data_IF_599760433619
#
_entry.id   IF_599760433619
#
_cell.length_a   1.000
_cell.length_b   1.000
_cell.length_c   1.000
_cell.angle_alpha   90.00
_cell.angle_beta   90.00
_cell.angle_gamma   90.00
#
_symmetry.space_group_name_H-M   'P 1'
#
loop_
_entity.id
_entity.type
_entity.pdbx_description
1 polymer ?
#
# COMPACT_ATOMS: atom_id res chain seq x y z
N UNK A 1 -21.25 -28.21 39.82
CA UNK A 1 -20.57 -27.39 41.30
C UNK A 1 -19.23 -27.82 40.98
N UNK A 2 -18.47 -27.16 40.54
CA UNK A 2 -16.78 -27.02 41.42
C UNK A 2 -16.14 -25.64 40.74
N UNK A 3 -15.84 -24.77 41.45
CA UNK A 3 -14.99 -23.54 41.60
C UNK A 3 -13.98 -23.61 42.11
N UNK A 4 -12.75 -23.62 41.40
CA UNK A 4 -11.11 -22.96 42.01
C UNK A 4 -10.64 -22.01 40.68
N UNK A 5 -10.62 -20.51 40.82
CA UNK A 5 -9.26 -19.81 41.51
C UNK A 5 -8.14 -20.05 41.53
N UNK A 6 -6.92 -19.09 41.05
CA UNK A 6 -6.03 -19.01 41.39
C UNK A 6 -4.82 -19.44 39.94
N UNK A 7 -4.03 -17.98 39.88
CA UNK A 7 -3.50 -17.00 40.54
C UNK A 7 -3.02 -15.68 39.28
N UNK A 8 -2.71 -14.41 39.71
CA UNK A 8 -1.90 -13.72 40.08
C UNK A 8 -0.74 -13.96 39.51
N UNK A 9 -0.27 -13.47 38.36
CA UNK A 9 1.18 -12.41 38.13
C UNK A 9 1.07 -11.16 37.74
N UNK A 10 1.25 -10.05 38.38
CA UNK A 10 1.44 -8.32 38.08
C UNK A 10 3.11 -8.33 37.17
N UNK A 11 3.09 -8.24 36.39
CA UNK A 11 4.70 -7.98 35.98
C UNK A 11 4.79 -5.99 35.40
N UNK A 12 5.11 -5.45 36.52
CA UNK A 12 5.51 -3.89 36.56
C UNK A 12 6.75 -3.73 35.64
N UNK A 13 6.47 -2.74 34.82
CA UNK A 13 6.91 -1.42 34.97
C UNK A 13 8.59 -1.27 34.67
N UNK A 14 8.68 0.35 33.76
CA UNK A 14 9.97 0.40 33.38
C UNK A 14 10.64 0.23 31.70
N UNK A 15 11.29 0.51 30.80
CA UNK A 15 12.04 1.94 31.26
C UNK A 15 12.09 2.84 29.81
N UNK A 16 11.47 4.08 29.99
CA UNK A 16 12.35 4.95 29.29
C UNK A 16 13.79 5.48 28.58
N UNK A 17 14.29 5.67 27.57
CA UNK A 17 15.61 5.76 27.30
C UNK A 17 15.04 7.23 26.63
N UNK A 18 15.29 8.58 26.54
CA UNK A 18 15.67 9.54 26.49
C UNK A 18 17.05 9.79 26.06
N UNK A 19 17.52 9.59 24.65
CA UNK A 19 19.01 10.20 24.39
C UNK A 19 18.85 11.37 24.17
N UNK A 20 18.98 13.03 24.54
CA UNK A 20 19.22 13.84 23.74
C UNK A 20 20.89 13.97 23.55
N UNK A 21 20.90 14.28 22.55
CA UNK A 21 22.51 15.02 21.66
C UNK A 21 22.68 15.53 20.74
N UNK A 22 23.79 16.96 20.64
CA UNK A 22 22.80 18.03 20.01
C UNK A 22 23.64 18.17 18.66
N UNK A 23 23.60 19.15 17.89
CA UNK A 23 23.86 20.18 17.21
C UNK A 23 24.91 20.01 16.13
N UNK A 24 25.03 20.38 14.90
CA UNK A 24 25.63 20.61 13.64
C UNK A 24 24.68 21.82 12.83
N UNK A 25 25.16 22.98 13.26
CA UNK A 25 24.48 24.16 12.73
C UNK A 25 25.37 24.48 11.22
N UNK A 26 25.11 24.32 10.02
CA UNK A 26 25.49 24.28 8.30
C UNK A 26 24.53 25.12 7.70
N UNK A 27 25.06 26.73 7.68
CA UNK A 27 24.37 27.53 6.74
C UNK A 27 24.72 27.38 5.39
N UNK A 28 23.85 27.40 4.81
CA UNK A 28 23.85 27.65 3.20
C UNK A 28 22.28 27.19 3.22
N UNK A 29 21.58 28.16 2.38
CA UNK A 29 22.04 29.05 1.09
C UNK A 29 20.92 28.59 0.33
N UNK A 30 20.25 29.62 0.05
CA UNK A 30 18.51 29.70 -0.56
C UNK A 30 18.25 28.96 -2.03
N UNK A 31 17.18 28.46 -2.03
CA UNK A 31 16.04 28.65 -2.76
C UNK A 31 14.57 28.85 -2.78
N UNK A 32 14.58 29.78 -3.32
CA UNK A 32 12.79 29.90 -3.58
C UNK A 32 11.94 28.48 -4.11
N UNK A 33 11.50 27.95 -3.04
CA UNK A 33 10.40 26.44 -3.56
C UNK A 33 9.08 27.35 -3.68
N UNK A 34 8.87 27.74 -4.79
CA UNK A 34 8.20 28.52 -5.04
C UNK A 34 6.13 27.57 -4.52
N UNK A 35 6.22 27.67 -3.31
CA UNK A 35 4.32 27.43 -3.11
C UNK A 35 3.23 27.95 -4.28
N UNK A 36 3.48 27.31 -5.57
CA UNK A 36 2.05 27.15 -6.46
C UNK A 36 1.52 26.64 -6.33
N UNK A 37 0.10 27.29 -5.50
CA UNK A 37 -1.08 26.38 -5.62
C UNK A 37 -1.03 26.10 -7.35
N UNK A 38 -1.05 24.68 -7.66
CA UNK A 38 -1.00 23.84 -8.37
C UNK A 38 -2.63 23.77 -9.01
N UNK A 39 -3.57 24.74 -9.68
CA UNK A 39 -4.82 24.58 -9.86
C UNK A 39 -5.00 23.34 -11.12
N UNK A 40 -4.11 22.58 -11.00
CA UNK A 40 -4.31 21.50 -11.79
C UNK A 40 -4.64 20.65 -10.68
N UNK A 41 -5.60 19.65 -11.10
CA UNK A 41 -6.05 18.38 -10.03
C UNK A 41 -5.11 17.51 -9.56
N UNK A 42 -5.41 17.71 -8.07
CA UNK A 42 -3.86 16.40 -7.66
C UNK A 42 -3.40 15.42 -8.26
N UNK A 43 -2.82 15.22 -8.32
CA UNK A 43 -2.31 14.10 -9.42
C UNK A 43 -1.13 13.44 -8.18
N UNK A 44 -1.48 12.45 -7.99
CA UNK A 44 -0.52 11.60 -6.75
C UNK A 44 0.80 10.90 -7.72
N UNK A 45 1.79 11.52 -7.06
CA UNK A 45 3.13 10.99 -7.27
C UNK A 45 3.64 9.90 -7.57
N UNK A 46 4.13 9.04 -7.99
CA UNK A 46 5.03 7.93 -7.75
C UNK A 46 5.35 7.38 -6.57
N UNK A 47 5.98 7.86 -5.86
CA UNK A 47 6.14 7.67 -4.32
C UNK A 47 5.54 7.54 -3.66
N UNK A 48 4.23 8.78 -3.72
CA UNK A 48 2.30 8.69 -2.81
C UNK A 48 1.83 7.36 -3.34
N UNK A 49 1.53 7.31 -4.30
CA UNK A 49 1.29 5.57 -4.97
C UNK A 49 2.09 4.76 -3.79
N UNK A 50 3.37 4.62 -4.00
CA UNK A 50 3.90 3.49 -3.40
C UNK A 50 3.69 3.42 -1.49
N UNK A 51 3.80 4.78 -1.12
CA UNK A 51 3.51 4.76 0.21
C UNK A 51 2.13 3.99 0.51
N UNK A 52 1.18 4.26 -0.47
CA UNK A 52 -0.28 4.17 -0.12
C UNK A 52 -0.12 2.67 -0.10
N UNK A 53 0.31 1.88 -0.96
CA UNK A 53 0.08 0.20 -1.75
C UNK A 53 1.24 -0.52 -0.65
N UNK A 54 2.18 -0.09 -0.70
CA UNK A 54 3.66 -1.01 -0.56
C UNK A 54 3.74 -1.67 0.85
N UNK A 55 3.84 -2.67 1.25
CA UNK A 55 3.71 -3.84 2.15
C UNK A 55 2.05 -4.01 2.56
N UNK A 56 1.50 -3.33 1.76
CA UNK A 56 -0.08 -3.64 2.43
C UNK A 56 -0.84 -4.89 1.40
N UNK A 57 -2.19 -5.66 1.45
CA UNK A 57 -3.20 -6.35 0.96
C UNK A 57 -4.37 -5.40 0.89
N UNK A 58 -4.90 -5.21 -0.33
CA UNK A 58 -6.08 -4.09 -0.77
C UNK A 58 -6.70 -5.37 -1.28
N UNK A 59 -8.50 -5.02 -0.94
CA UNK A 59 -9.52 -5.90 -1.48
C UNK A 59 -10.05 -4.57 -2.45
N UNK A 60 -9.84 -5.74 -3.91
CA UNK A 60 -9.93 -4.73 -5.12
C UNK A 60 -11.44 -5.35 -5.67
N UNK A 61 -12.64 -4.72 -6.36
CA UNK A 61 -13.41 -4.89 -7.12
C UNK A 61 -13.55 -4.61 -8.38
N UNK A 62 -13.40 -4.60 -9.05
CA UNK A 62 -13.23 -5.06 -10.60
C UNK A 62 -14.67 -5.25 -11.08
N UNK A 63 -14.45 -5.21 -12.69
CA UNK A 63 -16.03 -5.17 -13.26
C UNK A 63 -16.78 -6.76 -13.57
N UNK A 64 -15.30 -7.62 -13.21
CA UNK A 64 -15.41 -8.82 -13.47
C UNK A 64 -15.30 -9.90 -12.52
N UNK A 65 -13.83 -9.41 -11.46
CA UNK A 65 -13.25 -10.36 -10.89
C UNK A 65 -13.57 -8.92 -9.44
N UNK A 66 -13.27 -9.95 -7.99
CA UNK A 66 -13.15 -9.16 -6.89
C UNK A 66 -12.20 -10.50 -6.17
N UNK A 67 -11.47 -9.63 -5.40
CA UNK A 67 -10.30 -10.67 -4.63
C UNK A 67 -9.32 -9.52 -3.93
N UNK A 68 -8.32 -10.11 -3.10
CA UNK A 68 -7.40 -9.42 -2.40
C UNK A 68 -5.99 -9.59 -3.25
N UNK A 69 -5.04 -8.44 -3.53
CA UNK A 69 -3.67 -8.12 -3.56
C UNK A 69 -2.83 -7.59 -2.67
N UNK A 70 -1.77 -8.64 -2.80
CA UNK A 70 -0.62 -7.73 -1.79
C UNK A 70 -0.26 -7.35 -2.70
N UNK A 71 0.53 -5.95 -2.15
CA UNK A 71 1.72 -5.11 -3.04
C UNK A 71 2.72 -4.79 -2.17
N UNK A 72 4.18 -5.90 -2.54
CA UNK A 72 4.87 -6.06 -1.91
C UNK A 72 5.98 -4.94 -1.85
N UNK A 73 6.93 -4.59 -1.15
CA UNK A 73 7.78 -3.60 -1.31
C UNK A 73 8.88 -3.67 -2.43
N UNK A 74 9.07 -4.93 -2.78
CA UNK A 74 9.85 -5.14 -4.35
C UNK A 74 9.48 -4.80 -5.12
N UNK A 75 8.42 -4.52 -5.06
CA UNK A 75 7.87 -4.49 -6.66
C UNK A 75 6.97 -5.63 -7.27
N UNK A 76 6.86 -7.40 -6.36
CA UNK A 76 5.95 -7.97 -6.51
C UNK A 76 4.72 -7.99 -6.18
N UNK A 77 3.66 -8.69 -6.66
CA UNK A 77 2.60 -8.99 -6.11
C UNK A 77 2.01 -10.45 -5.61
N UNK A 78 0.93 -10.70 -5.07
CA UNK A 78 0.57 -11.87 -4.86
C UNK A 78 -0.98 -11.39 -5.11
N UNK A 79 -1.76 -12.11 -6.03
CA UNK A 79 -3.47 -11.91 -6.06
C UNK A 79 -3.91 -12.97 -5.82
N UNK A 80 -4.84 -12.72 -5.14
CA UNK A 80 -6.44 -13.69 -4.63
C UNK A 80 -7.71 -13.10 -5.34
N UNK A 81 -8.17 -14.11 -6.17
CA UNK A 81 -9.34 -14.02 -7.07
C UNK A 81 -10.46 -15.16 -6.51
N UNK A 82 -11.30 -14.35 -6.01
CA UNK A 82 -12.31 -14.85 -5.48
C UNK A 82 -13.18 -15.95 -6.11
N UNK A 83 -13.12 -17.55 -5.72
CA UNK A 83 -13.04 -18.49 -6.40
C UNK A 83 -12.91 -19.11 -7.49
N UNK A 84 -11.33 -18.45 -7.78
CA UNK A 84 -10.91 -18.73 -9.27
C UNK A 84 -9.45 -18.95 -8.29
N UNK A 85 -8.80 -18.67 -7.26
CA UNK A 85 -7.05 -18.92 -6.80
C UNK A 85 -6.62 -17.74 -7.08
N UNK A 86 -5.37 -18.29 -6.97
CA UNK A 86 -4.26 -16.96 -6.89
C UNK A 86 -3.38 -17.36 -8.29
N UNK A 87 -2.29 -15.90 -8.56
CA UNK A 87 -1.53 -15.93 -9.18
C UNK A 87 -0.73 -14.62 -8.51
N UNK A 88 0.55 -14.85 -8.83
CA UNK A 88 1.71 -13.79 -8.93
C UNK A 88 1.67 -12.52 -9.75
N UNK A 89 2.44 -11.21 -9.77
CA UNK A 89 2.90 -10.35 -10.03
C UNK A 89 3.76 -9.45 -9.84
N UNK A 90 3.77 -8.71 -11.13
CA UNK A 90 4.53 -7.41 -10.81
C UNK A 90 3.81 -6.05 -10.56
N UNK A 91 4.29 -5.30 -10.14
CA UNK A 91 3.73 -3.86 -9.72
C UNK A 91 4.60 -2.56 -9.59
N UNK A 92 4.06 -1.52 -10.03
CA UNK A 92 5.32 -0.66 -10.03
C UNK A 92 4.19 1.01 -10.34
N UNK A 93 4.70 1.86 -9.44
CA UNK A 93 3.71 3.04 -9.58
C UNK A 93 5.24 4.33 -10.76
N UNK A 94 3.54 5.20 -11.47
CA UNK A 94 4.48 6.40 -11.80
C UNK A 94 3.01 7.38 -12.00
N UNK A 95 3.78 8.50 -12.07
CA UNK A 95 3.18 9.53 -11.31
C UNK A 95 1.71 9.83 -12.23
N UNK A 96 0.43 9.38 -11.23
CA UNK A 96 -0.89 8.92 -11.23
C UNK A 96 -1.08 7.22 -11.90
N UNK A 97 -0.17 6.91 -11.58
CA UNK A 97 -0.61 5.65 -12.45
C UNK A 97 0.13 4.59 -11.72
N UNK A 98 -1.20 3.38 -11.09
CA UNK A 98 -0.74 2.15 -11.53
C UNK A 98 -0.22 0.93 -12.76
N UNK A 99 0.87 0.77 -12.62
CA UNK A 99 1.39 -0.23 -13.18
C UNK A 99 1.18 -1.63 -12.99
N UNK A 100 0.70 -3.08 -13.56
CA UNK A 100 0.37 -3.80 -12.94
C UNK A 100 0.57 -5.11 -14.34
N UNK A 101 1.11 -6.15 -13.73
CA UNK A 101 1.38 -7.36 -14.84
C UNK A 101 1.05 -8.98 -14.05
N UNK A 102 0.21 -9.90 -14.29
CA UNK A 102 0.26 -11.12 -13.73
C UNK A 102 0.73 -12.16 -14.58
N UNK A 103 1.36 -12.96 -13.76
CA UNK A 103 1.30 -14.24 -14.17
C UNK A 103 0.47 -15.28 -14.83
N UNK A 104 0.54 -16.29 -15.67
CA UNK A 104 -0.41 -17.11 -15.81
C UNK A 104 -0.83 -17.81 -14.86
N UNK A 105 -2.10 -18.23 -14.65
CA UNK A 105 -2.71 -19.16 -13.72
C UNK A 105 -3.85 -19.91 -14.33
N UNK A 106 -4.20 -21.18 -14.10
CA UNK A 106 -5.28 -22.10 -14.41
C UNK A 106 -6.34 -21.21 -14.87
N UNK A 107 -6.64 -20.66 -14.27
CA UNK A 107 -8.13 -19.11 -14.36
C UNK A 107 -7.90 -17.99 -15.13
N UNK A 108 -6.18 -17.63 -15.50
CA UNK A 108 -5.70 -16.87 -16.31
C UNK A 108 -4.77 -17.06 -17.09
N UNK A 109 -4.58 -18.38 -18.50
CA UNK A 109 -4.01 -18.70 -18.96
C UNK A 109 -2.42 -18.31 -19.66
N UNK A 110 -2.93 -16.92 -20.16
CA UNK A 110 -2.26 -15.88 -20.65
C UNK A 110 -1.45 -14.88 -19.65
N UNK A 111 -1.73 -14.92 -18.57
CA UNK A 111 -1.43 -14.13 -17.62
C UNK A 111 -2.27 -12.69 -18.40
N UNK A 112 -1.55 -11.18 -17.51
CA UNK A 112 -1.93 -9.83 -18.04
C UNK A 112 -0.33 -9.50 -18.01
N UNK A 113 -0.25 -9.13 -19.29
CA UNK A 113 1.22 -7.48 -19.47
C UNK A 113 0.76 -6.53 -19.00
N UNK A 114 2.30 -5.98 -18.58
CA UNK A 114 2.39 -4.89 -17.81
C UNK A 114 1.65 -4.11 -18.20
N UNK A 115 0.36 -3.29 -17.73
CA UNK A 115 -0.39 -2.35 -18.04
C UNK A 115 -0.59 -1.06 -17.24
N UNK A 116 -0.71 0.28 -17.39
CA UNK A 116 -0.83 0.96 -16.19
C UNK A 116 -2.22 1.97 -16.17
N UNK A 117 -2.59 2.23 -15.33
CA UNK A 117 -4.32 2.53 -14.94
C UNK A 117 -3.98 4.00 -14.17
N UNK A 118 -4.98 5.10 -14.63
CA UNK A 118 -5.15 6.28 -13.79
C UNK A 118 -5.28 5.81 -12.36
N UNK A 119 -4.24 5.91 -11.63
CA UNK A 119 -4.80 6.21 -9.72
C UNK A 119 -5.24 6.79 -9.38
N UNK A 120 -6.21 7.36 -8.01
CA UNK A 120 -6.98 8.15 -7.48
C UNK A 120 -7.58 7.87 -6.39
N UNK A 121 -7.88 8.68 -5.47
CA UNK A 121 -9.00 8.62 -4.27
C UNK A 121 -8.11 8.77 -3.53
N UNK A 122 -8.50 8.47 -2.10
CA UNK A 122 -8.16 9.09 -0.60
C UNK A 122 -8.72 8.47 0.59
N UNK A 123 -8.34 8.53 1.59
CA UNK A 123 -9.23 7.84 2.66
C UNK A 123 -9.48 6.54 3.22
N UNK A 124 -8.58 5.75 2.29
CA UNK A 124 -8.29 4.63 2.16
C UNK A 124 -9.32 3.59 1.41
N UNK A 125 -9.81 4.23 0.23
CA UNK A 125 -10.70 3.75 -0.92
C UNK A 125 -9.97 4.20 -2.04
N UNK A 126 -9.17 3.88 -3.05
CA UNK A 126 -8.32 4.30 -4.59
C UNK A 126 -9.06 3.61 -5.54
N UNK A 127 -8.97 4.12 -6.67
CA UNK A 127 -8.90 3.63 -7.80
C UNK A 127 -7.84 3.31 -8.84
N UNK A 128 -8.38 2.35 -9.64
CA UNK A 128 -7.27 1.83 -10.90
C UNK A 128 -8.00 1.45 -11.78
N UNK A 129 -7.82 2.18 -13.22
CA UNK A 129 -8.78 2.32 -14.06
C UNK A 129 -10.10 1.79 -13.56
N UNK A 130 -11.00 0.60 -13.80
CA UNK A 130 -12.22 0.27 -12.97
C UNK A 130 -12.39 -0.82 -12.21
N UNK A 131 -10.97 -0.86 -11.32
CA UNK A 131 -10.61 -1.66 -10.03
C UNK A 131 -10.60 -0.34 -9.26
N UNK A 132 -11.49 -0.60 -8.05
CA UNK A 132 -11.89 0.03 -6.67
C UNK A 132 -10.88 -0.63 -5.49
N UNK A 133 -10.58 -0.26 -4.79
CA UNK A 133 -9.75 -0.87 -3.83
C UNK A 133 -9.74 -0.26 -2.49
N UNK A 134 -9.65 -0.78 -1.30
CA UNK A 134 -10.06 -0.67 0.01
C UNK A 134 -8.71 -1.65 1.12
N UNK A 135 -8.33 -0.48 1.41
CA UNK A 135 -6.99 -2.02 2.61
C UNK A 135 -8.54 -3.01 2.98
N UNK A 136 -7.41 -4.58 3.09
CA UNK A 136 -7.80 -5.38 3.21
C UNK A 136 -7.75 -5.39 4.98
N UNK A 137 -8.87 -6.03 5.90
CA UNK A 137 -8.23 -6.23 7.12
C UNK A 137 -7.78 -7.40 7.99
#
# INVERSE_FOLDING_TARGET
MTVRISGLRRFAMMSTLAVALAGCAMTGGGDSGSSTTSLAPDVLSASEIRNILAGKSWRFRGPNNTGTTLYAEDGTSLVEVDGKGTTRGKWMAKDGQLCESFDPAPFLPGGVPMSCYPFSGSGGTYQAGKATFTVAS
#
